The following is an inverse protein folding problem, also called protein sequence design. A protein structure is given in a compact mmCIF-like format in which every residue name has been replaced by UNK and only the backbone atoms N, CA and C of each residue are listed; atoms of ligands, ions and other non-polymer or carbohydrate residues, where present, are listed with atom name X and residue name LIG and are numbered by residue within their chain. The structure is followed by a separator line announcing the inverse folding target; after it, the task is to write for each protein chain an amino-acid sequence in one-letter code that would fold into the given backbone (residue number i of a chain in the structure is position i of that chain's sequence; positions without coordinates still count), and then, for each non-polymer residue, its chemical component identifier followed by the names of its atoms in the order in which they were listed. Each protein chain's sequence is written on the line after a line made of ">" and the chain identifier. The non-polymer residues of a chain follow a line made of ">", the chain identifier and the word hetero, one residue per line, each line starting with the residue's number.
data_IF_787652105715
#
_entry.id   IF_787652105715
#
_cell.length_a   1.000
_cell.length_b   1.000
_cell.length_c   1.000
_cell.angle_alpha   90.00
_cell.angle_beta   90.00
_cell.angle_gamma   90.00
#
_symmetry.space_group_name_H-M   'P 1'
#
loop_
_entity.id
_entity.type
_entity.pdbx_description
1 polymer ?
#
# COMPACT_ATOMS: atom_id res chain seq x y z
N UNK A 1 20.42 -5.15 18.21
CA UNK A 1 19.41 -4.82 17.16
C UNK A 1 18.16 -4.30 17.54
N UNK A 2 17.20 -3.56 16.97
CA UNK A 2 15.66 -3.24 17.11
C UNK A 2 15.54 -3.50 15.89
N UNK A 3 14.53 -4.97 15.24
CA UNK A 3 13.78 -5.18 14.72
C UNK A 3 13.10 -4.06 14.13
N UNK A 4 13.38 -3.96 12.66
CA UNK A 4 12.06 -2.93 12.00
C UNK A 4 10.94 -3.39 11.60
N UNK A 5 10.10 -2.41 11.21
CA UNK A 5 8.62 -2.84 10.54
C UNK A 5 8.51 -4.00 9.43
N UNK A 6 9.98 -3.50 8.89
CA UNK A 6 9.80 -4.74 7.79
C UNK A 6 10.62 -5.95 7.85
N UNK A 7 11.38 -5.88 8.97
CA UNK A 7 11.73 -7.47 9.37
C UNK A 7 10.60 -8.42 10.12
N UNK A 8 9.78 -7.48 10.98
CA UNK A 8 8.37 -8.18 11.53
C UNK A 8 7.58 -9.23 10.47
N UNK A 9 7.50 -8.01 9.49
CA UNK A 9 6.30 -8.41 8.67
C UNK A 9 6.77 -9.38 7.59
N UNK A 10 8.53 -9.44 7.70
CA UNK A 10 9.38 -10.27 6.20
C UNK A 10 9.00 -11.49 6.94
N UNK A 11 9.12 -11.32 8.42
CA UNK A 11 9.09 -12.76 9.14
C UNK A 11 7.98 -13.63 9.35
N UNK A 12 6.92 -12.85 9.62
CA UNK A 12 5.67 -13.17 9.28
C UNK A 12 5.41 -14.15 7.55
N UNK A 13 6.00 -13.18 6.89
CA UNK A 13 5.31 -13.93 5.36
C UNK A 13 6.55 -15.23 5.14
N UNK A 14 7.46 -15.27 5.99
CA UNK A 14 8.10 -16.62 5.61
C UNK A 14 8.10 -17.28 6.38
N UNK A 15 7.54 -17.13 8.06
CA UNK A 15 6.61 -18.69 8.61
C UNK A 15 7.73 -19.21 9.78
N UNK A 16 9.24 -18.47 9.82
CA UNK A 16 10.78 -18.83 10.47
C UNK A 16 11.24 -18.01 10.89
N UNK A 17 11.50 -18.30 12.27
CA UNK A 17 12.48 -17.32 13.06
C UNK A 17 13.16 -16.54 12.78
N UNK A 18 13.75 -15.40 12.49
CA UNK A 18 15.25 -14.18 12.52
C UNK A 18 15.69 -14.39 13.29
N UNK A 19 17.10 -14.59 13.20
CA UNK A 19 18.40 -13.86 13.86
C UNK A 19 18.73 -12.93 13.23
N UNK A 20 18.94 -11.70 14.15
CA UNK A 20 19.19 -10.29 13.66
C UNK A 20 20.23 -10.16 13.74
N UNK A 21 21.41 -9.48 13.34
CA UNK A 21 22.59 -8.99 13.36
C UNK A 21 23.08 -7.42 13.26
N UNK A 22 22.72 -6.61 14.16
CA UNK A 22 23.49 -5.21 13.49
C UNK A 22 24.12 -4.75 13.57
N UNK A 23 25.32 -4.09 12.67
CA UNK A 23 26.33 -4.10 12.05
C UNK A 23 26.38 -2.83 12.25
N UNK A 24 27.29 -1.87 12.49
CA UNK A 24 28.61 -3.04 13.01
C UNK A 24 29.05 -2.64 14.78
N UNK A 25 27.64 -2.59 15.22
CA UNK A 25 27.99 -2.74 16.58
C UNK A 25 27.48 -4.20 17.43
N UNK A 26 27.53 -4.72 16.36
CA UNK A 26 27.23 -6.02 16.76
C UNK A 26 25.94 -6.79 18.14
N UNK A 27 25.17 -5.99 18.15
CA UNK A 27 24.06 -6.21 18.54
C UNK A 27 22.96 -7.09 18.00
N UNK A 28 22.76 -8.24 18.69
CA UNK A 28 21.44 -9.06 18.38
C UNK A 28 20.20 -9.11 18.77
N UNK A 29 19.22 -9.43 17.69
CA UNK A 29 17.44 -9.84 18.02
C UNK A 29 17.20 -11.25 17.94
N UNK A 30 16.32 -11.75 17.91
CA UNK A 30 15.37 -12.85 17.52
C UNK A 30 13.98 -12.80 17.80
N UNK A 31 13.56 -12.63 16.40
CA UNK A 31 12.07 -12.57 15.83
C UNK A 31 11.59 -13.99 15.64
N UNK A 32 10.08 -14.04 16.06
CA UNK A 32 9.58 -15.28 15.06
C UNK A 32 8.17 -14.84 15.01
N UNK A 33 7.25 -15.48 14.27
CA UNK A 33 6.24 -15.57 13.87
C UNK A 33 5.36 -15.08 15.02
N UNK A 34 4.37 -14.45 15.29
CA UNK A 34 3.83 -13.72 15.94
C UNK A 34 2.28 -13.14 15.95
N UNK A 35 1.97 -13.08 14.53
CA UNK A 35 0.67 -12.72 13.68
C UNK A 35 1.42 -10.89 14.01
N UNK A 36 2.46 -10.70 13.81
CA UNK A 36 2.84 -8.90 13.76
C UNK A 36 1.84 -8.39 12.14
N UNK A 37 1.18 -7.52 12.67
CA UNK A 37 0.69 -6.23 11.55
C UNK A 37 1.48 -5.42 11.55
N UNK A 38 1.67 -4.60 10.32
CA UNK A 38 2.31 -3.34 10.46
C UNK A 38 1.19 -2.17 10.67
N UNK A 39 1.19 -1.14 11.03
CA UNK A 39 -0.09 -0.21 11.24
C UNK A 39 -0.55 0.29 9.44
N UNK A 40 -1.53 0.60 9.28
CA UNK A 40 -2.24 1.39 8.01
C UNK A 40 -1.30 2.50 7.62
N UNK A 41 -1.68 3.38 9.04
CA UNK A 41 -0.78 4.89 9.19
C UNK A 41 0.69 4.86 10.11
N UNK A 42 1.13 5.92 9.33
CA UNK A 42 2.81 5.81 10.62
C UNK A 42 3.68 4.87 9.58
N UNK A 43 3.18 4.08 8.74
CA UNK A 43 4.03 2.89 8.20
C UNK A 43 5.39 3.17 7.47
N UNK A 44 6.56 2.73 7.89
CA UNK A 44 7.76 3.02 7.46
C UNK A 44 7.62 2.35 5.87
N UNK A 45 8.49 3.22 4.66
CA UNK A 45 8.38 2.69 3.84
C UNK A 45 9.59 1.88 3.00
N UNK A 46 9.49 0.78 2.78
CA UNK A 46 10.09 -0.74 2.28
C UNK A 46 9.54 -1.41 1.18
N UNK A 47 10.65 -0.97 0.07
CA UNK A 47 9.90 -1.65 -1.53
C UNK A 47 9.80 -3.18 -1.59
N UNK A 48 8.83 -3.41 -1.68
CA UNK A 48 8.07 -4.90 -2.02
C UNK A 48 7.48 -5.56 -0.69
N UNK A 49 8.17 -4.73 0.67
CA UNK A 49 7.39 -5.15 1.85
C UNK A 49 6.17 -4.60 2.30
N UNK A 50 6.65 -3.28 2.56
CA UNK A 50 5.92 -2.05 3.36
C UNK A 50 6.00 -0.94 1.91
N UNK A 51 5.35 -1.33 0.56
CA UNK A 51 5.12 -0.07 -0.33
C UNK A 51 3.54 0.28 -0.38
N UNK A 52 3.28 0.76 -1.19
CA UNK A 52 1.86 1.60 -1.33
C UNK A 52 0.93 0.16 -1.94
N UNK A 53 1.52 -0.54 -2.36
CA UNK A 53 0.76 -2.20 -3.23
C UNK A 53 0.57 -3.17 -1.48
N UNK A 54 1.21 -2.70 -0.89
CA UNK A 54 1.45 -3.98 0.71
C UNK A 54 0.72 -2.94 1.36
N UNK A 55 0.02 -1.60 1.46
CA UNK A 55 -1.25 -1.31 1.92
C UNK A 55 -1.97 -1.28 1.30
N UNK A 56 -2.72 -1.31 0.51
CA UNK A 56 -3.66 -1.40 -0.06
C UNK A 56 -4.43 -3.15 -0.16
N UNK A 57 -3.01 -4.23 -0.34
CA UNK A 57 -3.55 -5.90 0.33
C UNK A 57 -3.65 -5.35 1.81
N UNK A 58 -3.24 -4.85 2.40
CA UNK A 58 -3.39 -4.72 3.91
C UNK A 58 -4.68 -4.04 4.28
N UNK A 59 -5.01 -3.32 3.57
CA UNK A 59 -5.90 -2.36 3.74
C UNK A 59 -7.50 -2.97 3.14
N UNK A 60 -7.54 -4.15 2.54
CA UNK A 60 -8.55 -4.78 1.98
C UNK A 60 -8.84 -6.85 3.03
N UNK A 61 -7.47 -6.47 2.95
CA UNK A 61 -7.59 -7.68 4.18
C UNK A 61 -8.31 -7.44 5.54
N UNK A 62 -8.22 -6.25 5.96
CA UNK A 62 -8.68 -5.74 7.30
C UNK A 62 -9.72 -5.14 6.97
N UNK A 63 -10.19 -4.23 6.52
CA UNK A 63 -11.41 -3.29 5.83
C UNK A 63 -12.40 -4.03 5.48
N UNK A 64 -12.54 -5.10 4.65
CA UNK A 64 -12.96 -5.87 4.11
C UNK A 64 -12.93 -7.42 4.20
N UNK A 65 -11.89 -8.23 3.95
CA UNK A 65 -11.57 -9.35 4.05
C UNK A 65 -11.11 -10.08 3.05
N UNK A 66 -10.84 -9.17 2.10
CA UNK A 66 -10.58 -9.64 1.17
C UNK A 66 -8.55 -9.90 1.02
N UNK A 67 -8.29 -11.05 0.90
CA UNK A 67 -7.01 -11.24 0.45
C UNK A 67 -6.58 -10.98 -1.11
N UNK A 68 -6.05 -10.16 -1.40
CA UNK A 68 -5.32 -9.55 -2.38
C UNK A 68 -3.60 -10.47 -3.02
N UNK A 69 -3.41 -11.19 -4.11
CA UNK A 69 -2.04 -11.33 -4.83
C UNK A 69 -1.06 -10.90 -4.15
N UNK A 70 0.31 -11.06 -3.48
CA UNK A 70 1.29 -10.70 -3.65
C UNK A 70 1.80 -10.76 -4.81
N UNK A 71 2.08 -9.81 -5.58
CA UNK A 71 2.65 -10.07 -7.24
C UNK A 71 3.92 -9.08 -6.86
N UNK A 72 4.74 -10.02 -7.20
CA UNK A 72 6.78 -10.03 -7.18
C UNK A 72 6.59 -8.32 -8.38
N UNK A 73 7.64 -7.16 -7.43
CA UNK A 73 7.79 -5.84 -7.70
C UNK A 73 8.97 -5.64 -7.65
N UNK A 74 10.26 -5.70 -8.79
CA UNK A 74 11.36 -5.09 -8.20
C UNK A 74 11.52 -3.50 -8.28
N UNK A 75 12.43 -3.12 -7.54
CA UNK A 75 12.43 -1.34 -7.24
C UNK A 75 12.78 -0.72 -8.71
N UNK A 76 11.79 0.21 -8.62
CA UNK A 76 12.43 1.24 -10.27
C UNK A 76 11.25 0.16 -11.68
N UNK A 77 10.80 -0.39 -11.67
CA UNK A 77 9.86 -1.49 -12.24
C UNK A 77 8.75 -0.65 -13.69
N UNK A 78 8.81 0.88 -12.24
CA UNK A 78 7.79 2.37 -13.19
C UNK A 78 8.89 2.42 -14.35
N UNK A 79 10.36 2.40 -14.24
CA UNK A 79 11.15 2.86 -15.73
C UNK A 79 11.13 2.25 -16.76
N UNK A 80 10.71 0.96 -17.15
CA UNK A 80 10.49 0.30 -17.80
C UNK A 80 9.53 -0.13 -18.82
N UNK A 81 8.30 1.48 -18.70
CA UNK A 81 7.41 1.47 -19.24
C UNK A 81 6.31 0.36 -19.14
N UNK A 82 6.25 -0.60 -18.24
CA UNK A 82 5.42 -1.28 -17.74
C UNK A 82 4.67 -1.05 -16.57
N UNK A 83 3.44 -1.05 -16.83
CA UNK A 83 2.45 -0.69 -15.53
C UNK A 83 2.04 -1.69 -14.89
N UNK A 84 2.64 -2.21 -13.25
CA UNK A 84 2.17 -3.16 -13.00
C UNK A 84 0.68 -3.62 -12.23
N UNK A 85 0.11 -2.30 -12.38
CA UNK A 85 -1.25 -2.00 -12.17
C UNK A 85 -2.68 -2.27 -13.02
N UNK A 86 -2.11 -2.27 -14.70
CA UNK A 86 -2.23 -2.54 -15.61
C UNK A 86 -2.31 -4.24 -15.97
N UNK A 87 -1.27 -4.24 -15.92
CA UNK A 87 -0.96 -5.94 -15.66
C UNK A 87 -1.64 -7.22 -15.01
N UNK A 88 -1.66 -6.53 -13.64
CA UNK A 88 -2.10 -7.26 -12.58
C UNK A 88 -3.80 -7.31 -11.95
N UNK A 89 -4.57 -5.53 -12.42
CA UNK A 89 -5.80 -5.69 -12.05
C UNK A 89 -6.49 -6.79 -12.35
N UNK A 90 -7.08 -7.52 -13.16
CA UNK A 90 -7.74 -8.33 -13.50
C UNK A 90 -7.58 -9.47 -12.65
N UNK A 91 -6.14 -9.93 -12.73
CA UNK A 91 -5.93 -10.96 -12.47
C UNK A 91 -6.29 -10.91 -10.31
N UNK A 92 -6.01 -9.94 -9.72
CA UNK A 92 -6.37 -9.28 -8.33
C UNK A 92 -7.67 -9.12 -8.08
N UNK A 93 -8.64 -9.29 -9.42
CA UNK A 93 -10.11 -8.96 -9.36
C UNK A 93 -10.25 -7.45 -9.64
N UNK A 94 -9.98 -6.84 -9.91
CA UNK A 94 -10.31 -5.46 -9.98
C UNK A 94 -10.89 -5.35 -11.51
N UNK A 95 -11.50 -4.30 -11.95
CA UNK A 95 -12.23 -3.89 -12.97
C UNK A 95 -12.02 -2.44 -13.30
N UNK A 96 -11.77 -1.45 -14.16
CA UNK A 96 -11.82 0.07 -14.43
C UNK A 96 -13.24 0.60 -14.17
N UNK A 97 -13.15 1.81 -13.84
CA UNK A 97 -14.66 2.75 -13.08
C UNK A 97 -14.83 4.06 -13.75
N UNK A 98 -15.63 4.58 -13.88
CA UNK A 98 -15.59 6.24 -13.97
C UNK A 98 -15.99 6.77 -13.07
N UNK A 99 -16.77 6.43 -11.53
CA UNK A 99 -16.69 7.33 -10.63
C UNK A 99 -16.04 6.72 -9.51
N UNK A 100 -15.71 7.55 -8.24
CA UNK A 100 -14.93 6.81 -7.24
C UNK A 100 -16.09 6.79 -6.20
N UNK A 101 -15.98 5.60 -5.15
CA UNK A 101 -16.78 4.82 -4.31
C UNK A 101 -15.26 4.85 -2.85
N UNK A 102 -15.82 4.61 -1.65
CA UNK A 102 -15.06 4.39 -0.84
C UNK A 102 -14.49 2.61 -1.16
N UNK A 103 -13.14 2.71 -0.89
CA UNK A 103 -12.19 1.15 -1.26
C UNK A 103 -11.96 1.24 -2.76
N UNK A 104 -12.07 1.99 -3.71
CA UNK A 104 -11.26 2.35 -5.12
C UNK A 104 -10.35 2.24 -5.13
N UNK A 105 -9.59 1.80 -5.94
CA UNK A 105 -7.86 2.43 -6.02
C UNK A 105 -8.18 3.40 -7.00
N UNK A 106 -7.65 4.52 -6.66
CA UNK A 106 -6.79 5.37 -7.89
C UNK A 106 -5.33 5.53 -7.70
N UNK A 107 -5.36 4.84 -8.97
CA UNK A 107 -3.70 4.81 -9.85
C UNK A 107 -3.45 6.18 -10.13
N UNK A 108 -2.36 6.05 -10.00
CA UNK A 108 -1.62 7.67 -9.80
C UNK A 108 -0.10 7.58 -10.95
N UNK A 109 0.17 8.35 -11.82
CA UNK A 109 1.59 8.51 -12.48
C UNK A 109 2.41 9.98 -11.54
N UNK A 110 3.60 9.60 -10.95
CA UNK A 110 3.56 10.66 -9.64
C UNK A 110 5.35 10.61 -10.18
N UNK A 111 5.95 11.87 -9.90
CA UNK A 111 6.80 12.00 -9.94
C UNK A 111 8.05 10.62 -8.98
N UNK A 112 8.60 10.21 -10.02
CA UNK A 112 9.40 9.58 -8.77
C UNK A 112 10.98 9.96 -7.61
N UNK A 113 11.64 9.69 -7.03
CA UNK A 113 12.84 10.56 -6.34
C UNK A 113 13.39 10.73 -7.28
N UNK A 114 14.16 12.33 -7.11
CA UNK A 114 14.55 12.93 -8.55
C UNK A 114 14.16 13.82 -9.37
N UNK A 115 12.60 13.89 -9.23
CA UNK A 115 12.24 14.56 -10.00
C UNK A 115 11.46 13.97 -11.37
N UNK A 116 11.93 13.12 -11.80
CA UNK A 116 11.58 12.54 -13.64
C UNK A 116 10.06 11.89 -13.19
N UNK A 117 9.57 12.06 -14.43
CA UNK A 117 7.96 11.53 -14.23
C UNK A 117 8.17 9.87 -14.73
N UNK A 118 7.86 8.81 -14.30
CA UNK A 118 7.79 7.55 -14.70
C UNK A 118 7.75 7.20 -15.88
N UNK A 119 7.47 6.18 -16.72
CA UNK A 119 7.27 5.71 -17.83
C UNK A 119 5.62 5.43 -17.68
N UNK A 120 5.34 4.77 -16.77
CA UNK A 120 3.90 4.54 -16.33
C UNK A 120 3.91 4.70 -15.11
N UNK A 121 1.96 4.14 -14.76
CA UNK A 121 1.53 4.68 -13.08
C UNK A 121 2.60 3.62 -12.30
N UNK A 122 2.53 3.98 -10.97
CA UNK A 122 3.87 3.67 -10.77
C UNK A 122 3.07 3.72 -9.14
N UNK A 123 1.75 4.55 -8.43
CA UNK A 123 1.79 4.45 -7.20
C UNK A 123 0.27 4.32 -7.10
N UNK A 124 -0.27 3.71 -6.16
CA UNK A 124 -1.83 3.80 -5.92
C UNK A 124 -2.14 4.08 -4.18
N UNK A 125 -3.30 4.36 -3.94
CA UNK A 125 -3.92 4.23 -2.95
C UNK A 125 -5.54 4.11 -3.34
N UNK A 126 -5.87 3.79 -1.60
CA UNK A 126 -7.54 3.57 -1.62
C UNK A 126 -8.33 5.00 -1.16
N UNK A 127 -9.35 4.87 -1.61
CA UNK A 127 -10.26 6.03 -1.42
C UNK A 127 -10.85 5.45 -0.34
N UNK A 128 -10.76 6.36 0.76
CA UNK A 128 -11.69 5.83 1.69
C UNK A 128 -13.19 6.76 1.84
N UNK A 129 -13.98 7.71 1.48
CA UNK A 129 -14.85 8.32 1.17
C UNK A 129 -15.26 9.20 2.32
N UNK A 130 -15.11 8.43 3.90
CA UNK A 130 -15.35 8.88 5.29
C UNK A 130 -13.95 9.10 5.64
N UNK A 131 -13.42 8.70 5.32
CA UNK A 131 -11.79 9.02 5.79
C UNK A 131 -11.76 7.85 6.85
N UNK A 132 -12.69 7.07 7.35
CA UNK A 132 -12.66 6.12 8.57
C UNK A 132 -12.19 4.99 8.26
N UNK A 133 -11.12 4.07 9.11
CA UNK A 133 -10.54 3.17 9.04
C UNK A 133 -11.15 2.24 10.62
N UNK A 134 -11.95 1.00 9.77
CA UNK A 134 -12.34 0.32 11.29
C UNK A 134 -11.30 -0.33 11.68
N UNK A 135 -10.09 -0.74 11.32
CA UNK A 135 -9.11 -1.48 12.06
C UNK A 135 -8.28 -0.37 12.61
N UNK A 136 -8.45 0.94 13.33
CA UNK A 136 -8.03 1.89 13.59
C UNK A 136 -9.19 2.87 14.67
N UNK A 137 -9.17 2.30 15.55
CA UNK A 137 -10.55 3.05 16.77
C UNK A 137 -9.86 4.68 16.79
N UNK A 138 -10.99 5.22 16.87
CA UNK A 138 -10.66 6.62 17.38
C UNK A 138 -10.07 7.81 16.20
N UNK A 139 -9.56 6.92 15.04
CA UNK A 139 -9.53 7.86 13.77
C UNK A 139 -10.61 8.75 14.14
N UNK A 140 -10.75 10.58 13.49
CA UNK A 140 -11.06 11.31 12.85
C UNK A 140 -12.04 11.26 11.52
N UNK A 141 -13.12 11.39 11.53
CA UNK A 141 -13.59 11.38 10.03
C UNK A 141 -12.72 12.46 9.36
N UNK A 142 -12.55 12.33 7.79
CA UNK A 142 -11.85 13.20 6.95
C UNK A 142 -12.36 12.57 5.70
N UNK A 143 -13.36 13.64 5.25
CA UNK A 143 -14.16 13.15 4.21
C UNK A 143 -13.58 13.65 3.10
N UNK A 144 -13.84 12.67 1.74
CA UNK A 144 -12.63 13.02 0.63
C UNK A 144 -10.89 12.61 0.62
N UNK A 145 -10.76 11.65 1.83
CA UNK A 145 -9.50 11.37 1.69
C UNK A 145 -8.73 9.82 0.97
N UNK A 146 -7.91 9.69 1.07
CA UNK A 146 -7.23 8.68 0.58
C UNK A 146 -5.93 7.81 1.55
N UNK A 147 -5.72 6.78 1.61
CA UNK A 147 -4.91 5.97 2.35
C UNK A 147 -3.79 5.81 1.22
N UNK A 148 -2.06 6.02 1.25
CA UNK A 148 -1.55 6.02 0.64
C UNK A 148 -0.14 5.45 1.38
N UNK A 149 1.08 5.16 0.32
CA UNK A 149 1.90 5.11 0.80
C UNK A 149 2.92 5.35 -0.17
N UNK A 150 3.65 6.69 0.01
CA UNK A 150 4.38 7.32 -1.16
C UNK A 150 5.72 6.44 -0.55
N UNK A 151 6.74 6.61 -1.93
CA UNK A 151 8.64 6.16 -1.56
C UNK A 151 9.29 6.78 -0.80
N UNK A 152 10.05 6.43 0.36
CA UNK A 152 10.56 6.87 0.92
C UNK A 152 9.67 7.78 2.15
N UNK A 153 8.24 7.71 2.51
CA UNK A 153 8.09 8.37 3.35
C UNK A 153 7.10 7.59 3.65
N UNK A 154 6.25 7.98 4.99
CA UNK A 154 5.36 7.53 6.20
C UNK A 154 4.20 7.42 5.17
N UNK A 155 3.69 6.39 5.17
CA UNK A 155 1.93 6.13 4.97
C UNK A 155 1.18 6.97 5.93
N UNK A 156 0.20 7.48 4.74
CA UNK A 156 -0.63 9.08 5.67
C UNK A 156 -2.15 8.14 4.79
N UNK A 157 -3.27 9.64 5.07
CA UNK A 157 -4.19 9.84 4.69
C UNK A 157 -4.45 10.80 4.22
N UNK A 158 -4.34 11.49 2.97
CA UNK A 158 -4.42 12.84 2.51
C UNK A 158 -5.77 13.47 1.88
N UNK A 159 -6.18 14.18 1.71
CA UNK A 159 -7.29 14.89 0.87
C UNK A 159 -7.19 14.41 -0.50
N UNK A 160 -7.97 13.85 -1.56
CA UNK A 160 -8.05 13.71 -2.96
C UNK A 160 -8.02 14.61 -3.65
N UNK A 161 -7.32 15.37 -4.01
CA UNK A 161 -7.76 16.48 -5.26
C UNK A 161 -6.61 16.85 -5.59
N UNK A 162 -6.91 17.81 -6.34
CA UNK A 162 -6.05 19.10 -6.91
C UNK A 162 -4.99 17.86 -7.37
N UNK A 163 -3.74 17.90 -7.27
CA UNK A 163 -2.63 16.92 -7.87
C UNK A 163 -2.73 15.51 -8.13
N UNK A 164 -3.37 15.19 -6.97
CA UNK A 164 -3.61 13.78 -6.85
C UNK A 164 -4.46 13.15 -7.66
N UNK A 165 -5.77 13.83 -7.92
CA UNK A 165 -6.85 13.81 -8.81
C UNK A 165 -6.42 14.01 -10.22
N UNK A 166 -5.61 14.98 -10.84
CA UNK A 166 -4.95 15.28 -12.20
C UNK A 166 -4.01 14.49 -12.01
N UNK A 167 -2.90 13.62 -11.10
CA UNK A 167 -2.43 12.75 -11.60
C UNK A 167 -2.85 10.84 -11.39
N UNK A 168 -4.18 10.86 -11.18
CA UNK A 168 -4.95 9.38 -11.29
C UNK A 168 -5.14 9.66 -13.03
N UNK A 169 -5.07 8.28 -13.17
CA UNK A 169 -5.00 7.61 -14.84
C UNK A 169 -5.84 6.49 -14.92
N UNK A 170 -6.37 5.91 -13.47
CA UNK A 170 -7.48 5.24 -13.45
C UNK A 170 -7.75 5.22 -12.62
N UNK A 171 -9.06 4.72 -12.27
CA UNK A 171 -9.77 4.03 -11.18
C UNK A 171 -10.06 2.34 -11.54
N UNK A 172 -9.82 2.11 -10.18
CA UNK A 172 -9.60 0.40 -9.72
C UNK A 172 -10.95 0.05 -8.75
N UNK A 173 -11.82 -0.40 -8.95
CA UNK A 173 -12.88 -1.28 -8.22
C UNK A 173 -12.96 -2.82 -8.49
N UNK A 174 -12.84 -3.29 -6.69
CA UNK A 174 -12.71 -4.68 -6.75
C UNK A 174 -14.08 -5.31 -6.88
N UNK A 175 -14.05 -6.63 -7.48
CA UNK A 175 -15.54 -7.19 -8.03
C UNK A 175 -16.30 -7.47 -6.56
N UNK A 176 -15.33 -7.61 -5.60
CA UNK A 176 -16.25 -8.44 -4.25
C UNK A 176 -16.13 -7.09 -3.60
N UNK A 177 -16.44 -5.69 -3.74
CA UNK A 177 -16.40 -4.28 -3.04
C UNK A 177 -17.91 -4.56 -2.98
N UNK A 178 -17.82 -4.06 -1.25
CA UNK A 178 -19.49 -3.84 -0.61
C UNK A 178 -20.50 -3.11 -1.78
N UNK A 179 -21.61 -3.17 -1.90
CA UNK A 179 -22.23 -2.41 -2.52
C UNK A 179 -22.91 -1.14 -1.44
N UNK A 180 -22.76 0.10 -2.19
CA UNK A 180 -23.06 1.06 -1.31
C UNK A 180 -24.48 0.79 -1.31
N UNK A 181 -25.14 0.80 0.56
CA UNK A 181 -26.31 1.18 0.91
C UNK A 181 -26.93 2.82 1.07
#
# INVERSE_FOLDING_TARGET
>A
ATPSMADRVSCELHGVPWFILGWPGGDTATIKPEGYEAPLLEREFHHGILDCYALVRDWYAREWGIDLPNFPRRDGWWNDGESLYERYCEEAGFYRVGDLRKGDLVVMQIAAQGGSMPAAPNHAGVYLGDGLLSSVPGLHAAPGTFLHHRYGKKSSRDVYGGMWAERTVMILRHQRAPEET
#
